data_IF_737708222493
#
_entry.id   IF_737708222493
#
_cell.length_a   1.000
_cell.length_b   1.000
_cell.length_c   1.000
_cell.angle_alpha   90.00
_cell.angle_beta   90.00
_cell.angle_gamma   90.00
#
_symmetry.space_group_name_H-M   'P 1'
#
loop_
_entity.id
_entity.type
_entity.pdbx_description
1 polymer ?
#
# COMPACT_ATOMS: atom_id res chain seq x y z
N UNK A 1 -10.34 -13.67 -8.97
CA UNK A 1 -10.10 -13.20 -7.63
C UNK A 1 -8.87 -11.80 -8.69
N UNK A 2 -8.97 -10.57 -8.67
CA UNK A 2 -7.83 -9.65 -8.43
C UNK A 2 -6.69 -10.19 -8.20
N UNK A 3 -5.09 -9.80 -8.58
CA UNK A 3 -4.47 -9.52 -7.61
C UNK A 3 -4.32 -8.85 -6.53
N UNK A 4 -4.91 -8.06 -6.54
CA UNK A 4 -5.30 -7.35 -4.99
C UNK A 4 -6.02 -8.34 -4.05
N UNK A 5 -7.06 -8.34 -4.69
CA UNK A 5 -8.02 -9.96 -3.97
C UNK A 5 -7.46 -10.94 -3.08
N UNK A 6 -5.99 -11.30 -3.84
CA UNK A 6 -5.35 -12.33 -3.31
C UNK A 6 -4.00 -12.03 -2.70
N UNK A 7 -3.99 -10.81 -2.55
CA UNK A 7 -2.64 -10.01 -1.20
C UNK A 7 -3.47 -9.97 -0.34
N UNK A 8 -4.60 -9.69 -0.66
CA UNK A 8 -5.53 -8.89 0.36
C UNK A 8 -5.91 -10.06 1.72
N UNK A 9 -5.64 -11.30 0.91
CA UNK A 9 -6.23 -12.88 1.75
C UNK A 9 -5.06 -13.24 2.31
N UNK A 10 -3.85 -13.00 1.44
CA UNK A 10 -2.79 -13.38 1.97
C UNK A 10 -2.34 -12.79 3.21
N UNK A 11 -2.66 -11.23 3.60
CA UNK A 11 -2.32 -10.42 4.68
C UNK A 11 -3.38 -10.31 5.83
N UNK A 12 -4.36 -10.87 5.23
CA UNK A 12 -5.16 -11.43 6.54
C UNK A 12 -5.21 -12.97 7.19
N UNK A 13 -4.63 -13.68 6.13
CA UNK A 13 -4.12 -15.24 6.93
C UNK A 13 -3.27 -15.42 7.36
N UNK A 14 -2.13 -14.04 7.20
CA UNK A 14 -0.94 -13.68 8.02
C UNK A 14 -1.31 -13.21 9.37
N UNK A 15 -2.24 -12.22 9.58
CA UNK A 15 -2.16 -11.32 10.11
C UNK A 15 -1.29 -9.89 10.60
N UNK A 16 -1.03 -9.84 8.88
CA UNK A 16 0.09 -8.36 9.00
C UNK A 16 -1.27 -7.22 8.75
N UNK A 17 -0.77 -6.18 9.15
CA UNK A 17 -2.11 -5.03 9.45
C UNK A 17 -1.95 -4.81 8.45
N UNK A 18 -2.82 -4.12 7.37
CA UNK A 18 -3.24 -3.22 6.47
C UNK A 18 -4.58 -2.66 6.37
N UNK A 19 -4.59 -1.91 5.49
CA UNK A 19 -5.91 -0.83 4.59
C UNK A 19 -6.06 -1.21 3.14
N UNK A 20 -7.04 -1.34 2.76
CA UNK A 20 -7.49 -1.47 1.61
C UNK A 20 -8.15 -0.30 1.24
N UNK A 21 -8.00 0.69 0.05
CA UNK A 21 -9.16 1.68 -0.43
C UNK A 21 -9.65 1.19 -1.60
N UNK A 22 -11.16 0.99 -2.23
CA UNK A 22 -11.23 0.78 -3.78
C UNK A 22 -11.98 2.33 -3.98
N UNK A 23 -11.80 2.66 -5.67
CA UNK A 23 -12.90 3.02 -6.09
C UNK A 23 -13.80 3.11 -7.16
N UNK A 24 -14.54 2.60 -7.05
CA UNK A 24 -14.88 2.28 -8.60
C UNK A 24 -15.83 3.06 -9.31
N UNK A 25 -15.60 2.77 -10.80
CA UNK A 25 -16.46 3.81 -11.08
C UNK A 25 -17.73 4.02 -10.89
N UNK A 26 -18.77 2.92 -10.17
CA UNK A 26 -19.63 3.15 -9.74
C UNK A 26 -19.96 4.18 -8.39
N UNK A 27 -19.35 4.09 -7.46
CA UNK A 27 -18.68 4.56 -6.22
C UNK A 27 -18.59 6.10 -7.06
N UNK A 28 -17.91 6.31 -7.93
CA UNK A 28 -17.65 7.86 -7.94
C UNK A 28 -18.64 8.22 -8.41
N UNK A 29 -19.30 7.60 -9.18
CA UNK A 29 -20.77 8.26 -9.84
C UNK A 29 -21.57 8.78 -8.80
N UNK A 30 -22.04 7.86 -7.50
CA UNK A 30 -22.61 8.12 -6.80
C UNK A 30 -22.30 9.43 -6.00
N UNK A 31 -21.31 9.46 -6.23
CA UNK A 31 -20.65 11.05 -5.57
C UNK A 31 -21.63 11.96 -6.23
N UNK A 32 -21.44 12.20 -7.36
CA UNK A 32 -22.07 12.82 -7.94
C UNK A 32 -21.60 14.73 -8.08
N UNK A 33 -20.29 14.72 -7.94
CA UNK A 33 -19.69 16.03 -7.38
C UNK A 33 -18.34 15.93 -8.71
N UNK A 34 -17.84 15.19 -9.10
CA UNK A 34 -16.82 15.19 -9.85
C UNK A 34 -17.23 15.09 -11.64
N UNK A 35 -16.09 15.59 -12.31
CA UNK A 35 -16.46 15.76 -13.95
C UNK A 35 -15.30 14.51 -14.42
N UNK A 36 -14.42 13.75 -13.51
CA UNK A 36 -13.86 13.11 -14.19
C UNK A 36 -13.46 11.76 -12.93
N UNK A 37 -12.91 10.88 -13.61
CA UNK A 37 -13.01 9.42 -12.98
C UNK A 37 -11.73 8.57 -12.93
N UNK A 38 -11.04 8.14 -11.83
CA UNK A 38 -10.14 7.41 -12.30
C UNK A 38 -9.72 5.87 -10.90
N UNK A 39 -10.09 4.85 -11.90
CA UNK A 39 -10.11 3.50 -11.10
C UNK A 39 -9.29 3.73 -10.54
N UNK A 40 -9.15 3.19 -9.18
CA UNK A 40 -8.26 3.14 -8.33
C UNK A 40 -8.60 2.26 -6.92
N UNK A 41 -7.08 1.43 -6.80
CA UNK A 41 -7.16 0.14 -5.79
C UNK A 41 -6.08 0.14 -5.40
N UNK A 42 -6.08 0.53 -3.96
CA UNK A 42 -4.78 0.38 -3.49
C UNK A 42 -5.05 -0.57 -1.96
N UNK A 43 -3.38 -0.71 -1.39
CA UNK A 43 -3.34 -1.52 -0.24
C UNK A 43 -2.58 -0.86 0.17
N UNK A 44 -2.33 -0.21 1.53
CA UNK A 44 -1.52 0.43 2.99
C UNK A 44 -1.01 -0.52 3.69
N UNK A 45 0.01 -0.79 4.04
CA UNK A 45 0.77 -1.65 4.87
C UNK A 45 1.94 -0.63 5.92
N UNK A 46 1.31 -0.53 7.42
CA UNK A 46 -0.27 -0.96 7.97
C UNK A 46 -1.35 -0.32 7.55
N UNK A 47 -1.08 1.33 7.57
CA UNK A 47 -2.65 1.44 7.24
C UNK A 47 -2.22 3.03 6.35
N UNK A 48 -2.56 3.95 6.23
CA UNK A 48 -2.66 4.99 5.31
C UNK A 48 -1.69 6.37 6.16
N UNK A 49 -2.21 6.10 7.32
CA UNK A 49 -1.51 7.17 8.05
C UNK A 49 -0.20 6.81 7.82
N UNK A 50 0.01 5.85 7.99
CA UNK A 50 1.98 5.29 8.00
C UNK A 50 2.18 4.21 7.10
N UNK A 51 2.41 4.54 6.18
CA UNK A 51 2.68 3.51 5.20
C UNK A 51 4.38 3.04 4.77
N UNK A 52 4.27 2.28 5.37
CA UNK A 52 5.99 0.82 5.45
C UNK A 52 6.01 0.59 3.82
N UNK A 53 5.29 0.33 3.43
CA UNK A 53 5.13 -0.21 1.74
C UNK A 53 3.49 -0.21 1.42
N UNK A 54 3.27 0.33 -0.16
CA UNK A 54 2.05 0.13 -0.77
C UNK A 54 2.19 -0.20 -1.84
N UNK A 55 1.20 -0.84 -2.04
CA UNK A 55 0.59 -1.49 -3.77
C UNK A 55 -0.64 -0.84 -4.08
N UNK A 56 -0.66 -0.47 -5.92
CA UNK A 56 -1.74 -0.01 -6.36
C UNK A 56 -1.77 -0.85 -7.71
N UNK A 57 -2.96 -0.76 -8.03
CA UNK A 57 -3.87 -1.13 -9.43
C UNK A 57 -4.46 -0.02 -9.71
N UNK A 58 -4.23 1.17 -10.48
CA UNK A 58 -5.14 2.18 -10.75
C UNK A 58 -4.81 2.86 -12.56
N UNK A 59 -5.55 3.51 -12.53
CA UNK A 59 -5.13 3.77 -14.16
C UNK A 59 -4.45 4.99 -14.46
N UNK A 60 -3.18 4.65 -15.00
CA UNK A 60 -1.82 5.52 -14.93
C UNK A 60 -0.53 4.58 -14.78
N UNK A 61 -0.92 3.57 -13.43
CA UNK A 61 0.42 2.61 -12.86
C UNK A 61 0.44 1.93 -13.58
N UNK A 62 1.75 1.44 -13.24
CA UNK A 62 2.65 0.47 -14.35
C UNK A 62 1.88 -1.50 -14.20
N UNK A 63 1.46 -1.67 -15.48
CA UNK A 63 0.84 -2.81 -15.47
C UNK A 63 -0.66 -3.10 -15.21
N UNK A 64 -1.02 -2.00 -15.38
CA UNK A 64 -2.99 -1.87 -14.76
C UNK A 64 -3.42 -2.12 -15.88
N UNK A 65 -3.63 -2.27 -17.14
CA UNK A 65 -4.01 -2.83 -18.39
C UNK A 65 -4.01 -4.16 -17.94
N UNK A 66 -3.25 -4.45 -16.99
CA UNK A 66 -3.05 -6.22 -17.16
C UNK A 66 -3.28 -6.48 -16.00
N UNK A 67 -3.99 -6.06 -14.86
CA UNK A 67 -4.30 -5.92 -13.79
C UNK A 67 -3.32 -6.62 -12.76
N UNK A 68 -1.96 -6.02 -13.38
CA UNK A 68 -0.85 -6.09 -12.60
C UNK A 68 -0.51 -5.22 -11.27
N UNK A 69 -0.13 -5.31 -10.45
CA UNK A 69 0.54 -4.74 -9.41
C UNK A 69 1.84 -3.14 -9.56
N UNK A 70 1.61 -1.97 -8.98
CA UNK A 70 2.73 -1.12 -8.69
C UNK A 70 2.99 -0.79 -7.27
N UNK A 71 4.31 -1.62 -6.82
CA UNK A 71 4.60 -0.99 -5.39
C UNK A 71 5.40 -0.13 -4.86
N UNK A 72 5.51 0.46 -3.68
CA UNK A 72 6.54 1.48 -3.27
C UNK A 72 6.51 0.91 -2.09
N UNK A 73 7.86 1.85 -1.46
CA UNK A 73 8.24 1.84 -0.16
C UNK A 73 9.22 0.51 0.41
N UNK A 74 9.28 0.20 1.46
CA UNK A 74 9.94 -1.09 1.64
C UNK A 74 9.96 -1.89 0.98
N UNK A 75 8.86 -2.63 0.29
CA UNK A 75 8.94 -3.81 -0.62
C UNK A 75 9.30 -3.62 -1.37
N UNK A 76 9.84 -2.67 -2.59
CA UNK A 76 10.44 -2.97 -3.22
C UNK A 76 12.09 -2.90 -3.11
N UNK A 77 12.71 -3.43 -4.21
CA UNK A 77 13.83 -4.49 -4.73
C UNK A 77 15.11 -2.86 -4.45
N UNK A 78 14.62 -1.98 -5.06
CA UNK A 78 15.56 -0.68 -5.97
C UNK A 78 14.86 0.57 -5.00
N UNK A 79 15.59 1.22 -4.12
CA UNK A 79 15.22 2.42 -3.32
C UNK A 79 14.48 3.49 -3.86
N UNK A 80 13.88 4.28 -3.79
CA UNK A 80 12.94 5.29 -3.86
C UNK A 80 12.65 5.02 -5.56
N UNK A 81 12.24 4.24 -6.07
CA UNK A 81 11.47 3.89 -6.99
C UNK A 81 10.13 2.64 -6.59
N UNK A 82 9.20 2.95 -7.89
CA UNK A 82 8.23 2.55 -7.83
C UNK A 82 8.67 0.83 -8.56
N UNK A 83 8.27 -0.43 -8.23
CA UNK A 83 8.00 -1.62 -9.02
C UNK A 83 6.94 -1.69 -9.88
N UNK A 84 6.53 -1.69 -11.31
CA UNK A 84 4.99 -2.23 -11.60
C UNK A 84 5.59 -3.87 -12.29
N UNK A 85 4.13 -4.00 -12.84
CA UNK A 85 3.91 -5.64 -13.40
C UNK A 85 4.03 -6.83 -12.23
N UNK A 86 3.83 -6.71 -11.48
CA UNK A 86 4.03 -7.27 -9.94
C UNK A 86 2.79 -7.97 -9.78
N UNK A 87 3.02 -9.22 -9.66
CA UNK A 87 2.05 -10.31 -9.50
C UNK A 87 1.59 -10.24 -8.07
N UNK A 88 0.18 -10.46 -6.84
CA UNK A 88 0.18 -10.60 -6.03
C UNK A 88 1.53 -11.75 -5.43
N UNK A 89 1.63 -12.75 -6.19
CA UNK A 89 2.73 -13.85 -5.98
C UNK A 89 4.33 -13.05 -5.52
N UNK A 90 4.51 -12.10 -6.48
CA UNK A 90 6.02 -11.64 -6.57
C UNK A 90 5.67 -10.86 -5.22
N UNK A 91 4.77 -10.15 -4.72
CA UNK A 91 4.66 -9.59 -3.46
C UNK A 91 4.68 -10.22 -2.43
N UNK A 92 3.93 -11.32 -2.46
CA UNK A 92 4.11 -12.35 -1.37
C UNK A 92 5.28 -12.97 -0.95
N UNK A 93 6.28 -13.13 -2.19
CA UNK A 93 7.79 -13.77 -1.83
C UNK A 93 8.31 -12.53 -1.38
N UNK A 94 7.93 -11.33 -1.29
CA UNK A 94 8.98 -10.54 -0.68
C UNK A 94 8.64 -10.27 0.80
N UNK A 95 7.11 -11.09 0.87
CA UNK A 95 6.91 -10.24 2.43
C UNK A 95 7.67 -11.84 3.09
N UNK A 96 7.46 -12.87 2.66
CA UNK A 96 8.00 -14.00 3.24
C UNK A 96 9.69 -13.49 3.37
N UNK A 97 10.26 -13.05 2.54
CA UNK A 97 11.67 -12.89 2.04
C UNK A 97 11.94 -11.91 3.11
N UNK A 98 10.98 -10.85 3.73
CA UNK A 98 11.61 -9.77 4.59
C UNK A 98 11.12 -9.92 5.92
N UNK A 99 10.30 -11.27 5.68
CA UNK A 99 9.79 -11.92 7.40
C UNK A 99 8.93 -10.67 7.60
N UNK A 100 8.00 -10.20 6.95
CA UNK A 100 6.87 -9.07 7.73
C UNK A 100 5.88 -9.81 8.54
N UNK A 101 5.98 -9.52 9.56
CA UNK A 101 4.36 -10.14 10.78
C UNK A 101 3.68 -8.76 11.35
N UNK A 102 2.94 -9.24 12.14
CA UNK A 102 2.27 -8.14 12.93
C UNK A 102 3.32 -7.74 13.84
N UNK A 103 4.23 -8.56 14.40
CA UNK A 103 4.89 -7.89 16.00
C UNK A 103 5.96 -6.89 14.65
N UNK A 104 6.68 -7.21 13.35
CA UNK A 104 8.05 -6.34 13.14
C UNK A 104 7.08 -5.12 12.28
N UNK A 105 5.75 -5.17 11.88
CA UNK A 105 5.30 -4.18 11.79
C UNK A 105 4.67 -3.19 12.65
N UNK A 106 4.34 -3.63 13.83
CA UNK A 106 3.77 -3.04 14.82
C UNK A 106 5.11 -2.34 15.72
N UNK A 107 6.06 -3.00 15.60
CA UNK A 107 7.31 -2.42 16.37
C UNK A 107 7.78 -1.06 15.22
N UNK A 108 7.74 -1.13 13.91
CA UNK A 108 7.96 -0.16 13.10
C UNK A 108 7.04 0.70 13.38
N UNK A 109 5.70 0.49 13.45
CA UNK A 109 5.03 1.71 13.59
C UNK A 109 5.15 2.40 15.00
N UNK A 110 5.39 1.54 15.71
CA UNK A 110 5.70 2.21 17.51
C UNK A 110 7.10 3.29 17.48
N UNK A 111 7.85 2.91 16.23
CA UNK A 111 8.90 4.15 16.27
C UNK A 111 8.75 5.10 15.40
N UNK A 112 7.35 5.39 14.39
CA UNK A 112 7.20 6.23 13.90
C UNK A 112 6.55 6.85 14.52
N UNK A 113 5.66 6.18 15.62
CA UNK A 113 4.83 7.19 15.89
C UNK A 113 5.71 7.89 17.35
N UNK A 114 6.50 7.72 18.19
CA UNK A 114 7.06 8.03 19.00
C UNK A 114 7.94 8.75 18.75
N UNK A 115 9.16 8.85 17.68
CA UNK A 115 9.50 9.43 16.77
C UNK A 115 8.69 10.44 16.73
N UNK A 116 7.52 10.96 16.27
CA UNK A 116 7.07 12.28 15.47
C UNK A 116 6.65 12.43 17.46
N UNK A 117 6.27 12.25 18.37
CA UNK A 117 5.86 11.95 19.36
C UNK A 117 7.15 13.62 19.62
N UNK A 118 8.46 12.89 19.74
CA UNK A 118 9.33 13.01 20.76
C UNK A 118 10.13 14.33 19.69
N UNK A 119 9.86 14.47 18.45
CA UNK A 119 10.22 15.04 17.84
C UNK A 119 9.07 17.02 18.19
N UNK A 120 8.07 16.42 18.46
CA UNK A 120 7.26 17.85 18.65
C UNK A 120 6.50 18.51 17.72
N UNK A 121 6.51 18.22 16.46
CA UNK A 121 6.33 18.74 14.98
C UNK A 121 7.20 19.90 14.92
N UNK A 122 8.10 19.44 15.16
CA UNK A 122 8.80 20.69 14.57
C UNK A 122 9.54 20.03 13.38
N UNK A 123 9.75 20.01 13.12
CA UNK A 123 10.19 19.29 12.29
C UNK A 123 9.13 18.87 10.91
N UNK A 124 9.14 18.33 11.17
CA UNK A 124 9.11 17.42 10.07
C UNK A 124 8.18 17.64 9.22
N UNK A 125 8.55 18.50 9.12
CA UNK A 125 7.94 18.92 7.81
C UNK A 125 8.62 18.66 7.00
N UNK A 126 9.46 18.44 6.56
CA UNK A 126 9.84 18.25 5.59
C UNK A 126 9.47 16.95 4.98
N UNK A 127 9.01 15.99 5.71
CA UNK A 127 8.81 15.00 5.43
C UNK A 127 8.24 14.60 4.36
N UNK A 128 8.62 14.78 3.42
CA UNK A 128 7.88 14.70 1.95
C UNK A 128 7.32 15.44 1.71
#
# INVERSE_FOLDING_TARGET
MSELDILTQYLKDHNIPFERYDCSKEDFEADGEYTFYIDRHQICVPNQQYILWDVICQEGSYGYRDGLLEAYGDIVEVDDVVEGYLTAQDIIERIEKRQYSMDSISAWLLSKVQNETEIGGNEDLDRR
#
